data_IF_836499477631
#
_entry.id   IF_836499477631
#
_cell.length_a   1.000
_cell.length_b   1.000
_cell.length_c   1.000
_cell.angle_alpha   90.00
_cell.angle_beta   90.00
_cell.angle_gamma   90.00
#
_symmetry.space_group_name_H-M   'P 1'
#
loop_
_entity.id
_entity.type
_entity.pdbx_description
1 polymer ?
#
# COMPACT_ATOMS: atom_id res chain seq x y z
N UNK A 1 -7.70 15.08 -4.34
CA UNK A 1 -8.01 14.35 -4.26
C UNK A 1 -8.01 13.60 -4.11
N UNK A 2 -7.71 13.46 -4.39
CA UNK A 2 -8.09 12.69 -4.26
C UNK A 2 -8.60 11.87 -5.16
N UNK A 3 -8.80 11.30 -4.91
CA UNK A 3 -8.69 10.77 -5.00
C UNK A 3 -9.26 10.37 -5.58
N UNK A 4 -9.53 10.28 -5.93
CA UNK A 4 -9.87 9.58 -6.28
C UNK A 4 -9.90 8.82 -6.75
N UNK A 5 -10.61 8.57 -6.73
CA UNK A 5 -10.85 8.31 -7.23
C UNK A 5 -11.01 7.58 -7.42
N UNK A 6 -11.50 7.59 -7.38
CA UNK A 6 -12.49 7.22 -7.63
C UNK A 6 -12.77 6.57 -8.01
N UNK A 7 -13.35 6.82 -8.10
CA UNK A 7 -13.86 6.63 -8.49
C UNK A 7 -14.21 6.06 -8.91
N UNK A 8 -13.88 6.17 -9.34
CA UNK A 8 -14.71 5.38 -10.28
C UNK A 8 -14.75 5.19 -10.80
N UNK A 9 -14.44 5.17 -10.87
CA UNK A 9 -15.40 4.40 -11.29
C UNK A 9 -15.59 3.66 -11.29
N UNK A 10 -16.41 3.41 -10.84
CA UNK A 10 -16.98 3.12 -10.50
C UNK A 10 -17.42 2.93 -11.37
N UNK A 11 -17.99 3.35 -11.30
CA UNK A 11 -18.53 2.98 -11.87
C UNK A 11 -18.89 2.33 -12.83
N UNK A 12 -19.21 2.13 -13.07
CA UNK A 12 -18.83 1.74 -14.22
C UNK A 12 -19.15 0.68 -13.59
N UNK A 13 -19.25 0.25 -13.68
CA UNK A 13 -19.38 -0.04 -13.93
C UNK A 13 -20.08 -0.97 -13.84
N UNK A 14 -20.42 -0.69 -13.48
CA UNK A 14 -21.83 -1.08 -12.99
C UNK A 14 -22.21 -1.88 -14.57
N UNK A 15 -22.28 -1.21 -15.04
CA UNK A 15 -22.32 -2.67 -15.82
C UNK A 15 -22.11 -3.99 -15.67
N UNK A 16 -21.78 -4.24 -16.55
CA UNK A 16 -21.71 -5.31 -16.72
C UNK A 16 -21.90 -6.40 -15.65
N UNK A 17 -22.55 -5.94 -14.73
CA UNK A 17 -22.89 -6.24 -13.90
C UNK A 17 -23.21 -7.64 -14.42
N UNK A 18 -23.57 -8.09 -15.08
CA UNK A 18 -24.12 -9.71 -15.20
C UNK A 18 -22.46 -10.86 -14.70
N UNK A 19 -21.65 -10.08 -14.93
CA UNK A 19 -20.17 -10.93 -15.12
C UNK A 19 -20.47 -11.10 -14.06
N UNK A 20 -19.94 -12.74 -13.49
CA UNK A 20 -18.97 -12.61 -12.12
C UNK A 20 -18.14 -12.33 -12.28
N UNK A 21 -17.55 -11.91 -10.67
CA UNK A 21 -16.18 -11.39 -10.63
C UNK A 21 -15.53 -12.51 -10.72
N UNK A 22 -14.09 -12.22 -10.97
CA UNK A 22 -12.79 -12.97 -10.84
C UNK A 22 -12.47 -12.93 -9.16
N UNK A 23 -12.08 -14.18 -8.44
CA UNK A 23 -11.78 -13.80 -7.12
C UNK A 23 -10.56 -13.24 -7.28
N UNK A 24 -9.99 -12.60 -5.69
CA UNK A 24 -8.85 -12.04 -6.28
C UNK A 24 -8.27 -13.08 -5.68
N UNK A 25 -6.90 -12.90 -6.22
CA UNK A 25 -5.34 -14.10 -5.86
C UNK A 25 -5.34 -13.52 -3.82
N UNK A 26 -4.56 -14.97 -3.36
CA UNK A 26 -4.73 -14.92 -2.14
C UNK A 26 -3.30 -13.71 -1.76
N UNK A 27 -2.59 -13.58 -2.95
CA UNK A 27 -1.62 -12.85 -2.38
C UNK A 27 -1.80 -11.14 -2.20
N UNK A 28 -2.90 -10.84 -3.77
CA UNK A 28 -3.29 -9.79 -3.91
C UNK A 28 -4.15 -9.01 -2.30
N UNK A 29 -5.03 -10.35 -2.22
CA UNK A 29 -5.57 -10.29 -0.64
C UNK A 29 -4.73 -9.63 0.55
N UNK A 30 -3.71 -10.54 0.31
CA UNK A 30 -2.84 -9.79 1.29
C UNK A 30 -1.92 -8.60 1.38
N UNK A 31 -1.68 -8.11 -0.35
CA UNK A 31 -1.23 -6.82 -0.44
C UNK A 31 -2.63 -5.82 0.07
N UNK A 32 -3.72 -5.95 -0.16
CA UNK A 32 -4.76 -5.05 -0.16
C UNK A 32 -4.87 -4.81 1.26
N UNK A 33 -4.64 -5.91 2.10
CA UNK A 33 -4.63 -5.77 3.79
C UNK A 33 -3.33 -4.79 4.13
N UNK A 34 -2.42 -4.98 3.18
CA UNK A 34 -0.95 -4.17 3.61
C UNK A 34 -1.13 -2.60 3.44
N UNK A 35 -1.79 -2.28 1.94
CA UNK A 35 -2.47 -1.10 1.52
C UNK A 35 -3.34 -0.30 2.62
N UNK A 36 -3.67 -0.94 3.86
CA UNK A 36 -4.96 -0.46 4.35
C UNK A 36 -4.14 0.13 5.43
N UNK A 37 -2.94 -0.55 5.50
CA UNK A 37 -2.16 0.09 6.49
C UNK A 37 -1.16 1.27 6.50
N UNK A 38 -1.09 2.11 4.79
CA UNK A 38 -0.35 2.37 4.27
C UNK A 38 -0.32 3.89 5.46
N UNK A 39 0.56 4.31 5.85
CA UNK A 39 0.10 5.63 7.01
C UNK A 39 0.22 7.00 6.15
N UNK A 40 -0.74 7.80 6.47
CA UNK A 40 -1.74 8.58 6.05
C UNK A 40 -1.07 10.13 5.99
N UNK A 41 -0.38 10.00 7.23
CA UNK A 41 -0.12 11.38 7.94
C UNK A 41 1.15 11.12 9.02
N UNK A 42 2.16 12.14 8.93
CA UNK A 42 3.31 11.42 9.56
C UNK A 42 3.44 11.06 11.17
N UNK A 43 4.63 10.45 11.56
CA UNK A 43 4.23 9.97 12.83
C UNK A 43 4.31 11.45 14.14
N UNK A 44 4.11 11.02 14.96
CA UNK A 44 3.87 12.89 15.37
C UNK A 44 3.58 14.25 15.14
N UNK A 45 3.16 13.92 13.38
CA UNK A 45 2.59 14.96 13.16
C UNK A 45 3.95 15.39 12.66
N UNK A 46 5.19 15.04 12.30
CA UNK A 46 6.38 15.48 12.44
C UNK A 46 6.83 14.89 10.95
N UNK A 47 6.73 16.31 10.11
CA UNK A 47 6.75 16.78 8.55
C UNK A 47 8.58 16.34 8.38
N UNK A 48 9.46 15.55 7.91
CA UNK A 48 10.75 15.32 8.16
C UNK A 48 11.18 14.34 7.06
N UNK A 49 12.52 14.51 6.80
CA UNK A 49 12.87 13.43 5.24
C UNK A 49 12.26 12.06 5.36
N UNK A 50 12.39 11.77 6.78
CA UNK A 50 11.73 10.38 6.84
C UNK A 50 10.35 9.63 6.32
N UNK A 51 9.71 11.11 6.92
CA UNK A 51 8.31 11.19 6.55
C UNK A 51 8.07 10.75 5.00
N UNK A 52 8.97 11.92 4.24
CA UNK A 52 8.72 12.20 2.68
C UNK A 52 9.34 10.90 1.69
N UNK A 53 10.79 10.50 1.80
CA UNK A 53 10.96 9.18 1.91
C UNK A 53 10.53 7.71 1.86
N UNK A 54 9.70 7.95 3.24
CA UNK A 54 8.48 6.61 3.16
C UNK A 54 7.44 7.14 1.66
N UNK A 55 6.80 8.01 1.88
CA UNK A 55 5.67 8.05 0.66
C UNK A 55 6.48 8.43 -0.76
N UNK A 56 7.82 8.91 -0.92
CA UNK A 56 8.10 8.67 -2.31
C UNK A 56 8.61 6.55 -2.38
N UNK A 57 8.78 6.17 -1.68
CA UNK A 57 8.94 4.56 -1.53
C UNK A 57 7.75 3.47 -2.02
N UNK A 58 6.41 4.42 -1.06
CA UNK A 58 5.24 3.78 -1.49
C UNK A 58 4.80 3.97 -2.73
N UNK A 59 5.18 5.10 -3.60
CA UNK A 59 4.56 5.20 -4.82
C UNK A 59 5.25 4.35 -5.43
N UNK A 60 6.75 4.40 -5.31
CA UNK A 60 7.81 3.71 -6.69
C UNK A 60 7.07 2.01 -6.16
N UNK A 61 6.55 1.93 -4.59
CA UNK A 61 5.84 0.11 -4.85
C UNK A 61 4.53 0.49 -5.51
N UNK A 62 4.04 1.22 -5.56
CA UNK A 62 2.98 0.94 -6.52
C UNK A 62 3.17 0.66 -7.86
N UNK A 63 3.99 2.05 -8.40
CA UNK A 63 4.27 1.76 -9.52
C UNK A 63 4.88 0.76 -10.02
N UNK A 64 5.68 0.02 -9.18
CA UNK A 64 6.36 -1.47 -9.67
C UNK A 64 5.36 -2.48 -9.40
N UNK A 65 4.39 -2.46 -8.81
CA UNK A 65 3.55 -3.13 -8.89
C UNK A 65 2.68 -2.83 -10.34
N UNK A 66 2.46 -1.53 -10.67
CA UNK A 66 1.73 -1.45 -11.90
C UNK A 66 2.37 -2.41 -13.01
N UNK A 67 3.58 -1.87 -12.82
CA UNK A 67 4.77 -2.33 -14.14
C UNK A 67 4.59 -3.96 -14.18
N UNK A 68 4.82 -4.48 -12.98
CA UNK A 68 5.17 -5.68 -12.81
C UNK A 68 3.94 -6.26 -13.61
N UNK A 69 2.59 -6.23 -12.82
CA UNK A 69 1.04 -6.65 -13.64
C UNK A 69 1.32 -6.70 -15.06
N UNK A 70 1.59 -5.54 -15.85
CA UNK A 70 1.65 -5.30 -17.09
C UNK A 70 2.53 -6.56 -17.85
N UNK A 71 3.67 -6.36 -17.52
CA UNK A 71 4.52 -7.17 -17.75
C UNK A 71 4.04 -8.74 -17.36
N UNK A 72 3.04 -9.05 -16.15
CA UNK A 72 3.06 -10.47 -16.42
C UNK A 72 2.01 -11.28 -17.47
N UNK A 73 2.59 -12.36 -17.63
CA UNK A 73 2.45 -13.38 -18.66
C UNK A 73 1.73 -14.45 -18.27
N UNK A 74 1.34 -15.12 -16.98
CA UNK A 74 1.01 -15.86 -16.41
C UNK A 74 0.59 -15.64 -15.30
N UNK A 75 -0.27 -16.54 -14.72
CA UNK A 75 -0.84 -16.71 -13.12
C UNK A 75 0.68 -16.25 -11.95
N UNK A 76 1.49 -17.64 -12.04
CA UNK A 76 2.38 -17.20 -11.48
C UNK A 76 3.24 -15.49 -11.15
N UNK A 77 3.24 -15.36 -12.29
CA UNK A 77 4.10 -13.96 -12.48
C UNK A 77 2.85 -13.07 -11.82
N UNK A 78 1.64 -12.70 -11.69
CA UNK A 78 0.53 -12.15 -11.16
C UNK A 78 1.28 -12.69 -9.32
N UNK A 79 1.16 -13.40 -9.11
CA UNK A 79 1.15 -13.96 -7.88
C UNK A 79 2.41 -13.05 -7.18
N UNK A 80 3.73 -13.29 -7.82
CA UNK A 80 4.39 -12.53 -7.59
C UNK A 80 5.03 -11.40 -7.37
N UNK A 81 3.92 -10.91 -8.23
CA UNK A 81 4.07 -9.08 -8.79
C UNK A 81 3.55 -8.56 -7.10
N UNK A 82 1.95 -9.51 -6.69
CA UNK A 82 1.07 -9.14 -5.58
C UNK A 82 2.11 -9.08 -4.37
N UNK A 83 2.85 -10.45 -4.52
CA UNK A 83 3.79 -10.82 -3.17
C UNK A 83 4.77 -10.07 -2.78
N UNK A 84 5.13 -9.09 -4.18
CA UNK A 84 6.69 -8.72 -3.75
C UNK A 84 6.01 -7.18 -3.14
N UNK A 85 4.80 -6.93 -3.62
CA UNK A 85 4.43 -5.48 -3.14
C UNK A 85 4.20 -5.44 -2.11
N UNK A 86 2.85 -6.69 -1.20
CA UNK A 86 3.01 -6.90 0.13
C UNK A 86 3.85 -6.29 0.75
N UNK A 87 5.01 -6.96 0.57
CA UNK A 87 6.67 -7.68 1.20
C UNK A 87 6.61 -5.94 1.07
N UNK A 88 6.80 -4.99 0.53
CA UNK A 88 7.65 -4.09 0.35
C UNK A 88 6.77 -2.63 0.96
N UNK A 89 5.37 -2.90 0.78
CA UNK A 89 4.64 -1.83 1.74
C UNK A 89 5.17 -2.36 3.26
N UNK A 90 4.99 -3.51 3.94
CA UNK A 90 4.99 -3.88 5.64
C UNK A 90 6.21 -3.50 5.18
N UNK A 91 7.54 -3.45 4.30
CA UNK A 91 9.09 -3.49 4.68
C UNK A 91 9.50 -1.37 4.60
N UNK A 92 8.42 -1.01 4.37
CA UNK A 92 8.80 0.45 4.35
C UNK A 92 8.33 1.45 5.19
N UNK A 93 6.91 0.33 5.77
CA UNK A 93 6.07 0.58 6.97
C UNK A 93 7.29 0.45 8.16
N UNK A 94 7.71 -0.80 8.21
CA UNK A 94 8.43 -0.66 9.49
C UNK A 94 10.18 0.14 9.60
N UNK A 95 10.42 0.17 8.40
CA UNK A 95 11.36 0.99 8.53
C UNK A 95 11.36 2.43 8.81
N UNK A 96 10.11 3.18 8.38
CA UNK A 96 9.75 4.16 8.41
C UNK A 96 9.43 4.40 10.50
N UNK A 97 9.04 3.33 10.69
CA UNK A 97 8.21 3.43 12.09
C UNK A 97 9.47 3.70 13.28
N UNK A 98 10.59 2.05 12.95
CA UNK A 98 11.43 2.40 13.08
C UNK A 98 12.58 3.56 13.60
N UNK A 99 13.03 4.15 12.00
CA UNK A 99 13.71 4.98 12.15
C UNK A 99 12.99 6.26 12.85
N UNK A 100 11.74 6.61 12.77
CA UNK A 100 10.87 7.69 13.46
C UNK A 100 11.18 7.17 15.32
N UNK A 101 11.21 5.82 15.33
CA UNK A 101 11.59 5.77 16.86
C UNK A 101 12.79 5.47 17.39
N UNK A 102 13.43 5.72 16.73
CA UNK A 102 15.37 5.63 17.21
C UNK A 102 15.48 7.65 17.56
N UNK A 103 14.46 8.39 16.84
CA UNK A 103 14.23 9.97 17.29
C UNK A 103 13.92 9.62 18.18
N UNK A 104 13.10 9.29 18.50
CA UNK A 104 12.24 9.34 19.96
C UNK A 104 10.82 9.71 19.49
N UNK A 105 10.30 9.48 17.80
CA UNK A 105 8.90 9.99 17.47
C UNK A 105 8.55 8.33 17.54
N UNK A 106 7.31 7.85 18.46
CA UNK A 106 6.57 7.10 18.58
C UNK A 106 4.98 7.11 17.64
N UNK A 107 4.90 6.13 17.01
CA UNK A 107 3.34 5.96 16.55
C UNK A 107 2.39 5.73 17.38
N UNK A 108 1.34 6.59 16.95
CA UNK A 108 0.44 6.58 17.50
C UNK A 108 0.18 6.50 19.13
N UNK A 109 -0.63 6.08 20.26
CA UNK A 109 -0.17 6.62 21.39
C UNK A 109 -0.56 5.80 22.46
N UNK A 110 0.76 5.37 21.44
CA UNK A 110 1.39 4.62 22.93
C UNK A 110 1.47 4.94 23.69
N UNK A 111 1.27 5.59 24.09
CA UNK A 111 1.48 5.80 24.93
C UNK A 111 0.65 5.27 25.87
N UNK A 112 0.48 4.92 26.01
CA UNK A 112 0.31 4.72 26.98
C UNK A 112 0.59 4.15 27.39
N UNK A 113 0.96 3.78 27.70
CA UNK A 113 1.58 3.35 28.37
C UNK A 113 2.04 3.42 29.17
N UNK A 114 1.52 3.74 29.56
CA UNK A 114 2.26 3.73 30.19
C UNK A 114 1.54 3.04 30.96
#
# INVERSE_FOLDING_TARGET
MNIKFLLPLLALGAAGAATAAIPALAEERLARAEEARILTSPIAGIENGLWFDYRIDITEAQEELASDLRRASDLEDRRDAWEEYARELKHEREDYIHDMAKRGYRQGNVYIDR
#
